data_IF_763448298463
#
_entry.id   IF_763448298463
#
_cell.length_a   1.000
_cell.length_b   1.000
_cell.length_c   1.000
_cell.angle_alpha   90.00
_cell.angle_beta   90.00
_cell.angle_gamma   90.00
#
_symmetry.space_group_name_H-M   'P 1'
#
loop_
_entity.id
_entity.type
_entity.pdbx_description
1 polymer ?
#
# COMPACT_ATOMS: atom_id res chain seq x y z
N UNK A 1 31.50 1.97 9.20
CA UNK A 1 30.63 1.91 8.06
C UNK A 1 29.79 0.83 7.80
N UNK A 2 28.76 0.80 7.74
CA UNK A 2 27.50 -0.15 8.09
C UNK A 2 27.42 -0.75 6.32
N UNK A 3 27.67 -1.79 6.25
CA UNK A 3 27.30 -3.32 5.41
C UNK A 3 25.83 -2.80 5.29
N UNK A 4 25.33 -1.91 4.24
CA UNK A 4 24.51 -1.74 3.19
C UNK A 4 23.81 -3.23 2.73
N UNK A 5 23.66 -4.83 2.84
CA UNK A 5 23.01 -5.51 2.81
C UNK A 5 21.75 -5.42 1.21
N UNK A 6 22.17 -5.37 0.27
CA UNK A 6 21.23 -5.42 -0.54
C UNK A 6 20.79 -6.40 -0.98
N UNK A 7 18.98 -6.44 -1.04
CA UNK A 7 18.53 -8.05 -1.08
C UNK A 7 18.04 -7.35 -3.11
N UNK A 8 18.91 -7.82 -4.17
CA UNK A 8 18.52 -8.05 -5.30
C UNK A 8 18.16 -8.84 -5.97
N UNK A 9 16.93 -9.54 -5.84
CA UNK A 9 16.79 -10.58 -6.77
C UNK A 9 16.69 -10.33 -8.47
N UNK A 10 17.27 -10.28 -8.56
CA UNK A 10 17.48 -10.34 -10.06
C UNK A 10 17.21 -11.78 -10.98
N UNK A 11 15.33 -11.52 -10.59
CA UNK A 11 14.78 -12.60 -10.96
C UNK A 11 14.52 -12.38 -12.47
N UNK A 12 15.15 -13.27 -13.37
CA UNK A 12 14.95 -13.66 -14.56
C UNK A 12 13.72 -14.59 -14.21
N UNK A 13 13.14 -14.62 -15.73
CA UNK A 13 12.00 -15.59 -15.79
C UNK A 13 12.44 -17.06 -16.07
N UNK A 14 11.57 -17.90 -15.22
CA UNK A 14 10.03 -17.26 -14.58
C UNK A 14 10.30 -17.31 -13.26
N UNK A 15 8.99 -16.34 -12.69
CA UNK A 15 8.61 -15.68 -11.21
C UNK A 15 8.32 -16.95 -10.59
N UNK A 16 8.52 -17.14 -9.53
CA UNK A 16 7.98 -18.15 -8.47
C UNK A 16 6.81 -18.05 -8.64
N UNK A 17 5.61 -19.24 -8.32
CA UNK A 17 4.40 -18.65 -7.41
C UNK A 17 4.39 -17.83 -6.59
N UNK A 18 4.79 -17.90 -5.37
CA UNK A 18 4.72 -16.94 -4.37
C UNK A 18 6.03 -16.85 -3.75
N UNK A 19 6.48 -15.22 -3.52
CA UNK A 19 7.72 -14.51 -2.75
C UNK A 19 7.14 -14.02 -1.56
N UNK A 20 8.05 -14.76 -0.69
CA UNK A 20 8.09 -13.85 0.49
C UNK A 20 9.70 -13.23 0.86
N UNK A 21 9.36 -11.89 1.24
CA UNK A 21 10.46 -11.36 1.83
C UNK A 21 9.96 -10.97 3.72
N UNK A 22 11.16 -11.44 4.34
CA UNK A 22 10.90 -10.76 5.58
C UNK A 22 12.51 -10.21 6.05
N UNK A 23 12.32 -8.89 6.22
CA UNK A 23 13.32 -8.20 6.45
C UNK A 23 13.44 -7.93 8.41
N UNK A 24 14.06 -8.20 9.16
CA UNK A 24 14.21 -7.19 10.41
C UNK A 24 15.34 -6.18 10.44
N UNK A 25 15.78 -6.06 9.45
CA UNK A 25 17.06 -4.46 9.13
C UNK A 25 16.73 -3.65 8.13
N UNK A 26 16.79 -2.68 7.52
CA UNK A 26 17.03 -1.14 6.62
C UNK A 26 18.03 -2.12 5.11
N UNK A 27 16.82 -3.04 4.76
CA UNK A 27 17.73 -3.58 3.23
C UNK A 27 16.57 -2.58 2.27
N UNK A 28 17.35 -2.59 0.92
CA UNK A 28 16.82 -2.06 0.11
C UNK A 28 16.59 -3.44 -0.65
N UNK A 29 15.53 -3.91 -1.13
CA UNK A 29 15.04 -4.45 -1.86
C UNK A 29 14.46 -4.15 -3.57
N UNK A 30 14.88 -4.97 -4.49
CA UNK A 30 14.57 -4.50 -5.94
C UNK A 30 14.39 -5.69 -6.84
N UNK A 31 13.68 -6.03 -7.36
CA UNK A 31 13.06 -6.80 -8.97
C UNK A 31 12.59 -7.73 -8.31
N UNK A 32 11.68 -7.85 -7.35
CA UNK A 32 10.87 -9.11 -6.79
C UNK A 32 9.85 -9.15 -7.91
N UNK A 33 9.20 -10.43 -8.47
CA UNK A 33 7.73 -11.00 -8.45
C UNK A 33 7.65 -12.02 -8.06
N UNK A 34 6.13 -12.30 -8.34
CA UNK A 34 5.31 -13.64 -7.87
C UNK A 34 4.58 -13.73 -8.98
N UNK A 35 3.80 -14.93 -9.10
CA UNK A 35 2.69 -15.24 -10.09
C UNK A 35 1.70 -14.95 -9.02
N UNK A 36 1.31 -15.57 -8.06
CA UNK A 36 0.44 -15.59 -7.23
C UNK A 36 0.45 -14.94 -6.24
N UNK A 37 1.21 -15.07 -4.99
CA UNK A 37 1.36 -13.91 -4.14
C UNK A 37 2.62 -14.01 -3.85
N UNK A 38 2.80 -12.48 -3.59
CA UNK A 38 3.81 -11.33 -2.83
C UNK A 38 3.36 -10.87 -1.71
N UNK A 39 4.79 -11.40 -0.90
CA UNK A 39 4.37 -11.12 0.59
C UNK A 39 5.90 -10.30 1.33
N UNK A 40 5.83 -9.15 1.76
CA UNK A 40 6.83 -7.92 2.06
C UNK A 40 6.34 -8.14 3.86
N UNK A 41 7.21 -7.96 4.03
CA UNK A 41 7.43 -7.65 5.31
C UNK A 41 8.75 -6.80 5.91
N UNK A 42 9.04 -5.50 6.11
CA UNK A 42 9.91 -4.49 6.55
C UNK A 42 10.16 -4.01 7.80
N UNK A 43 10.85 -3.12 8.16
CA UNK A 43 11.16 -3.25 9.27
C UNK A 43 11.66 -2.04 9.30
N UNK A 44 11.92 -1.36 10.29
CA UNK A 44 12.41 0.89 10.58
C UNK A 44 12.85 1.81 9.89
N UNK A 45 13.50 1.09 8.40
CA UNK A 45 14.13 1.83 7.44
C UNK A 45 14.24 1.46 6.44
N UNK A 46 13.26 0.77 5.35
CA UNK A 46 13.42 -0.10 4.59
C UNK A 46 12.93 0.16 3.35
N UNK A 47 13.68 0.94 2.49
CA UNK A 47 13.54 1.35 0.77
C UNK A 47 13.44 0.20 0.30
N UNK A 48 11.89 -0.13 -0.20
CA UNK A 48 11.34 -1.33 -0.66
C UNK A 48 11.09 -1.21 -2.27
N UNK A 49 12.34 -1.14 -3.16
CA UNK A 49 11.91 -0.27 -4.63
C UNK A 49 11.12 -2.14 -5.50
N UNK A 50 9.69 -2.23 -5.60
CA UNK A 50 9.46 -3.44 -6.11
C UNK A 50 8.95 -2.53 -7.43
N UNK A 51 9.99 -3.41 -8.18
CA UNK A 51 9.80 -3.15 -9.98
C UNK A 51 8.97 -4.44 -10.67
N UNK A 52 8.15 -4.48 -10.36
CA UNK A 52 7.04 -5.46 -11.73
C UNK A 52 6.81 -5.13 -13.12
N UNK A 53 8.68 -5.53 -13.39
CA UNK A 53 8.96 -5.54 -14.60
C UNK A 53 8.14 -6.29 -15.79
N UNK A 54 7.96 -7.30 -15.50
CA UNK A 54 7.50 -8.51 -16.02
C UNK A 54 5.83 -9.44 -16.14
N UNK A 55 5.29 -9.25 -14.67
CA UNK A 55 4.48 -9.80 -14.15
C UNK A 55 3.79 -9.43 -12.46
N UNK A 56 2.66 -8.98 -12.81
CA UNK A 56 2.04 -8.64 -11.32
C UNK A 56 0.99 -9.85 -10.57
N UNK A 57 1.72 -9.82 -9.71
CA UNK A 57 0.93 -11.02 -8.88
C UNK A 57 -0.42 -10.53 -8.84
N UNK A 58 -1.17 -11.84 -7.96
CA UNK A 58 -2.67 -11.75 -8.20
C UNK A 58 -2.65 -11.40 -6.43
N UNK A 59 -2.12 -11.35 -5.49
CA UNK A 59 -2.52 -11.01 -4.50
C UNK A 59 -0.79 -10.27 -4.05
N UNK A 60 -0.99 -9.10 -3.37
CA UNK A 60 0.37 -8.59 -2.72
C UNK A 60 -0.04 -8.34 -1.50
N UNK A 61 0.96 -8.71 -0.65
CA UNK A 61 0.87 -8.25 0.65
C UNK A 61 1.46 -7.20 1.15
N UNK A 62 1.84 -6.39 2.16
CA UNK A 62 2.84 -5.25 2.61
C UNK A 62 2.67 -4.92 3.73
N UNK A 63 3.63 -5.41 4.69
CA UNK A 63 3.92 -4.85 6.05
C UNK A 63 4.77 -4.32 6.38
N UNK A 64 4.69 -3.24 6.62
CA UNK A 64 5.83 -2.04 6.79
C UNK A 64 5.58 -1.42 8.31
N UNK A 65 7.17 -1.52 8.58
CA UNK A 65 6.94 -0.68 9.95
C UNK A 65 8.33 0.71 9.91
N UNK A 66 7.96 2.07 10.35
CA UNK A 66 8.83 2.90 10.61
C UNK A 66 9.14 3.53 9.18
N UNK A 67 10.18 4.08 8.87
CA UNK A 67 10.59 4.93 7.79
C UNK A 67 10.41 3.97 6.61
N UNK A 68 9.41 3.63 5.91
CA UNK A 68 9.94 2.85 4.50
C UNK A 68 9.00 3.20 3.41
N UNK A 69 9.92 3.75 2.49
CA UNK A 69 9.49 3.70 0.82
C UNK A 69 9.33 2.73 0.74
N UNK A 70 7.95 2.52 -0.34
CA UNK A 70 7.50 1.49 -1.08
C UNK A 70 6.94 1.83 -2.72
N UNK A 71 7.57 2.15 -3.19
CA UNK A 71 6.57 2.52 -5.16
C UNK A 71 6.80 1.41 -5.71
N UNK A 72 5.41 1.55 -6.49
CA UNK A 72 4.90 0.76 -7.58
C UNK A 72 4.34 -0.70 -7.28
N UNK A 73 3.57 -0.60 -5.94
CA UNK A 73 2.74 -2.03 -5.64
C UNK A 73 1.93 -1.97 -6.45
N UNK A 74 1.54 -3.59 -6.58
CA UNK A 74 0.64 -3.80 -7.65
C UNK A 74 0.15 -5.31 -6.83
N UNK A 75 -1.24 -5.29 -7.22
CA UNK A 75 -1.93 -6.61 -7.43
C UNK A 75 -2.87 -7.13 -8.15
N UNK A 76 -3.21 -7.55 -8.74
CA UNK A 76 -4.55 -7.82 -9.95
C UNK A 76 -5.99 -8.31 -9.35
N UNK A 77 -5.88 -9.06 -8.02
CA UNK A 77 -7.03 -9.23 -7.52
C UNK A 77 -7.16 -8.59 -6.50
N UNK A 78 -6.09 -8.54 -5.01
CA UNK A 78 -5.62 -8.34 -4.07
C UNK A 78 -4.60 -7.45 -3.80
N UNK A 79 -4.82 -5.96 -2.96
CA UNK A 79 -3.66 -5.64 -2.69
C UNK A 79 -4.03 -5.04 -1.15
N UNK A 80 -3.31 -5.92 -0.42
CA UNK A 80 -3.51 -5.58 1.13
C UNK A 80 -1.87 -4.67 1.81
N UNK A 81 -1.79 -3.41 2.30
CA UNK A 81 -0.91 -2.48 3.15
C UNK A 81 -1.10 -2.33 4.31
N UNK A 82 -0.54 -2.80 5.30
CA UNK A 82 -0.46 -2.60 6.78
C UNK A 82 0.58 -2.00 6.99
N UNK A 83 0.49 -1.00 7.90
CA UNK A 83 1.74 -0.22 8.38
C UNK A 83 1.32 0.17 9.97
N UNK A 84 2.86 0.65 10.58
CA UNK A 84 2.66 0.40 11.93
C UNK A 84 3.63 1.51 12.39
N UNK A 85 3.51 2.16 13.38
CA UNK A 85 4.71 3.37 13.99
C UNK A 85 4.51 4.51 12.82
N UNK A 86 5.53 5.77 13.48
CA UNK A 86 5.39 6.67 12.39
C UNK A 86 6.41 6.51 10.97
N UNK A 87 5.34 5.80 10.82
CA UNK A 87 5.67 5.01 8.68
C UNK A 87 5.72 6.11 8.15
N UNK A 88 6.66 6.55 7.19
CA UNK A 88 6.34 7.47 5.87
C UNK A 88 6.16 6.42 4.83
N UNK A 89 5.09 5.63 4.51
CA UNK A 89 4.60 4.33 3.90
C UNK A 89 4.39 5.16 2.33
N UNK A 90 5.34 6.00 1.67
CA UNK A 90 4.27 6.77 0.44
C UNK A 90 4.58 4.84 -0.47
N UNK A 91 3.10 4.68 -1.38
CA UNK A 91 2.69 3.71 -2.10
C UNK A 91 2.69 4.69 -3.18
N UNK A 92 3.01 4.15 -4.27
CA UNK A 92 2.82 4.42 -5.20
C UNK A 92 2.19 3.26 -6.48
N UNK A 93 0.72 3.19 -6.64
CA UNK A 93 0.63 1.82 -7.79
C UNK A 93 0.28 1.89 -8.86
N UNK A 94 1.68 2.47 -9.85
CA UNK A 94 0.99 2.76 -11.52
C UNK A 94 0.92 1.48 -12.43
N UNK A 95 0.16 0.50 -11.44
CA UNK A 95 -0.68 -0.62 -11.82
C UNK A 95 -2.07 -0.51 -12.36
N UNK A 96 -2.62 -0.99 -12.82
CA UNK A 96 -3.76 -1.47 -13.11
C UNK A 96 -4.42 -1.40 -11.48
N UNK A 97 -5.58 -0.48 -11.44
CA UNK A 97 -6.27 -0.94 -9.87
C UNK A 97 -6.80 -2.62 -9.62
N UNK A 98 -6.26 -2.82 -8.63
CA UNK A 98 -6.35 -4.37 -7.87
C UNK A 98 -8.07 -4.22 -7.75
N UNK A 99 -8.52 -5.74 -8.11
CA UNK A 99 -9.90 -5.71 -7.14
C UNK A 99 -10.46 -5.10 -6.19
N UNK A 100 -9.86 -5.52 -5.67
CA UNK A 100 -9.64 -5.35 -3.94
C UNK A 100 -8.48 -4.57 -3.64
N UNK A 101 -8.59 -3.26 -2.98
CA UNK A 101 -7.68 -2.81 -1.79
C UNK A 101 -8.17 -2.72 -0.15
N UNK A 102 -7.04 -2.74 0.22
CA UNK A 102 -7.04 -2.69 1.92
C UNK A 102 -6.16 -2.12 2.56
N UNK A 103 -6.22 -0.96 3.54
CA UNK A 103 -5.45 -0.18 3.73
C UNK A 103 -5.81 0.07 5.14
N UNK A 104 -4.57 -0.78 6.11
CA UNK A 104 -4.94 -0.71 7.54
C UNK A 104 -3.25 0.71 8.12
N UNK A 105 -3.56 1.61 9.13
CA UNK A 105 -2.42 2.27 9.71
C UNK A 105 -3.14 2.18 10.77
N UNK A 106 -1.84 1.64 11.90
CA UNK A 106 -1.97 2.83 12.94
C UNK A 106 -1.23 3.98 13.73
N UNK A 107 -0.82 4.71 12.25
CA UNK A 107 0.00 5.68 12.34
C UNK A 107 -0.30 6.81 11.84
N UNK A 108 0.51 7.79 11.34
CA UNK A 108 0.89 8.69 10.56
C UNK A 108 1.39 8.23 9.49
N UNK A 109 0.35 8.35 8.32
CA UNK A 109 0.88 7.74 6.96
C UNK A 109 0.45 8.00 5.63
N UNK A 110 1.45 8.83 5.35
CA UNK A 110 1.55 9.87 3.96
C UNK A 110 1.24 8.47 2.67
N UNK A 111 0.21 8.23 2.42
CA UNK A 111 0.01 7.16 1.00
C UNK A 111 -1.08 7.87 -0.08
N UNK A 112 -0.59 7.73 -1.49
CA UNK A 112 -0.98 8.19 -2.61
C UNK A 112 -1.23 7.45 -3.55
N UNK A 113 -2.28 7.79 -4.54
CA UNK A 113 -1.89 6.89 -5.86
C UNK A 113 -2.59 5.81 -5.15
N UNK A 114 -3.54 5.31 -4.44
CA UNK A 114 -4.18 4.02 -4.36
C UNK A 114 -5.56 4.25 -5.27
N UNK A 115 -5.53 2.61 -5.67
CA UNK A 115 -6.93 2.57 -6.43
C UNK A 115 -7.46 1.21 -6.47
N UNK A 116 -8.76 0.60 -6.13
CA UNK A 116 -9.66 -0.30 -6.64
C UNK A 116 -10.83 -0.42 -7.64
N UNK A 117 -11.02 -1.33 -7.98
CA UNK A 117 -12.28 -1.79 -9.01
C UNK A 117 -13.43 -1.88 -8.52
N UNK A 118 -13.69 -3.27 -7.50
CA UNK A 118 -14.49 -3.10 -6.45
C UNK A 118 -14.65 -2.61 -5.10
N UNK A 119 -13.89 -3.04 -4.08
CA UNK A 119 -13.63 -2.36 -2.97
C UNK A 119 -12.34 -1.94 -2.24
N UNK A 120 -12.41 -0.34 -2.02
CA UNK A 120 -11.16 0.25 -1.64
C UNK A 120 -12.01 0.30 -0.18
N UNK A 121 -10.71 -0.28 0.94
CA UNK A 121 -10.90 -0.34 2.15
C UNK A 121 -10.07 0.33 3.24
N UNK A 122 -10.22 1.65 4.11
CA UNK A 122 -9.37 2.44 4.37
C UNK A 122 -9.76 2.65 5.92
N UNK A 123 -8.67 2.02 6.68
CA UNK A 123 -8.58 1.74 8.22
C UNK A 123 -7.39 2.42 9.11
N UNK A 124 -7.81 3.82 9.47
CA UNK A 124 -6.66 4.49 10.04
C UNK A 124 -7.30 4.67 11.69
N UNK A 125 -6.56 4.72 12.16
CA UNK A 125 -6.31 4.53 13.71
C UNK A 125 -5.78 5.72 14.66
N UNK A 126 -4.88 6.70 14.15
CA UNK A 126 -4.10 7.65 14.40
C UNK A 126 -3.70 8.78 13.39
N UNK A 127 -4.05 9.86 13.98
CA UNK A 127 -2.77 10.72 12.66
C UNK A 127 -2.56 10.70 11.62
N UNK A 128 -3.37 10.52 10.66
CA UNK A 128 -2.53 10.07 9.45
C UNK A 128 -3.21 10.36 8.42
N UNK A 129 -2.65 11.21 7.18
CA UNK A 129 -2.92 12.01 6.25
C UNK A 129 -2.72 10.98 5.20
N UNK A 130 -4.14 10.63 5.12
CA UNK A 130 -4.48 9.76 3.87
C UNK A 130 -4.64 10.53 2.37
N UNK A 131 -4.03 10.41 1.36
CA UNK A 131 -4.54 10.98 0.18
C UNK A 131 -4.76 9.79 -1.02
N UNK A 132 -5.92 9.82 -1.18
CA UNK A 132 -6.34 8.39 -2.13
C UNK A 132 -6.30 9.09 -3.30
N UNK A 133 -5.40 9.09 -4.65
CA UNK A 133 -6.10 9.71 -5.26
C UNK A 133 -6.01 8.43 -6.99
N UNK A 134 -7.63 8.21 -6.37
CA UNK A 134 -8.31 7.46 -7.17
C UNK A 134 -8.77 7.90 -8.72
N UNK A 135 -8.06 9.16 -9.00
CA UNK A 135 -8.89 10.08 -10.05
C UNK A 135 -8.72 9.38 -11.86
N UNK A 136 -8.83 8.38 -11.65
CA UNK A 136 -9.02 6.86 -12.53
C UNK A 136 -9.95 5.89 -12.79
N UNK A 137 -10.02 5.63 -11.64
CA UNK A 137 -11.22 4.44 -11.43
C UNK A 137 -11.86 4.86 -10.16
N UNK A 138 -13.33 4.56 -9.75
CA UNK A 138 -13.77 4.82 -8.86
C UNK A 138 -14.54 3.48 -8.36
N UNK A 139 -13.57 3.13 -7.14
CA UNK A 139 -14.36 2.22 -6.27
C UNK A 139 -15.93 1.86 -6.95
N UNK A 140 -16.49 0.68 -7.11
CA UNK A 140 -17.87 0.13 -6.58
C UNK A 140 -18.61 0.75 -4.98
N UNK A 141 -17.46 0.35 -4.13
CA UNK A 141 -17.80 0.46 -2.72
C UNK A 141 -16.18 0.61 -2.07
N UNK A 142 -16.30 2.30 -1.28
CA UNK A 142 -15.53 2.67 -0.46
C UNK A 142 -16.09 2.79 1.18
N UNK A 143 -15.28 2.13 1.90
CA UNK A 143 -15.53 2.15 3.09
C UNK A 143 -14.44 2.76 4.12
N UNK A 144 -14.19 3.97 4.76
CA UNK A 144 -13.73 4.41 5.81
C UNK A 144 -13.84 4.46 6.81
N UNK A 145 -12.79 4.23 8.02
CA UNK A 145 -12.75 3.97 9.63
C UNK A 145 -11.46 4.88 9.77
N UNK A 146 -11.95 6.19 10.19
CA UNK A 146 -10.59 6.94 10.19
C UNK A 146 -11.07 8.10 11.72
N UNK A 147 -10.40 7.47 12.42
CA UNK A 147 -9.96 7.75 13.92
C UNK A 147 -8.75 8.81 14.08
N UNK A 148 -9.12 9.78 15.39
CA UNK A 148 -8.23 10.71 15.52
C UNK A 148 -7.47 11.17 15.14
N UNK A 149 -7.48 12.56 14.47
CA UNK A 149 -7.19 13.56 13.24
C UNK A 149 -6.51 13.06 12.25
N UNK A 150 -7.07 11.86 11.12
CA UNK A 150 -6.81 11.73 10.30
C UNK A 150 -7.72 12.55 9.29
N UNK A 151 -6.65 13.24 7.83
CA UNK A 151 -6.82 13.69 6.93
C UNK A 151 -7.28 13.32 5.53
N UNK A 152 -8.16 12.54 4.76
CA UNK A 152 -8.67 11.88 3.90
C UNK A 152 -9.15 12.45 2.72
N UNK A 153 -8.04 12.78 1.42
CA UNK A 153 -8.68 13.29 0.47
C UNK A 153 -8.64 12.23 -0.59
N UNK A 154 -9.43 13.22 -1.70
CA UNK A 154 -9.37 12.78 -2.99
C UNK A 154 -10.45 11.35 -3.06
N UNK A 155 -11.39 11.01 -2.13
CA UNK A 155 -12.12 9.64 -1.64
C UNK A 155 -13.15 10.00 -3.31
N UNK A 156 -13.50 8.99 -3.84
CA UNK A 156 -14.65 8.63 -4.72
C UNK A 156 -15.04 6.80 -4.18
N UNK A 157 -16.26 7.03 -4.99
CA UNK A 157 -17.02 5.55 -5.35
C UNK A 157 -18.19 5.22 -6.15
N UNK A 158 -18.17 4.71 -7.15
CA UNK A 158 -19.44 4.60 -8.03
C UNK A 158 -20.90 4.20 -7.95
N UNK A 159 -20.49 3.34 -6.37
CA UNK A 159 -21.98 3.12 -5.85
C UNK A 159 -22.23 3.07 -4.61
N UNK A 160 -21.42 3.14 -3.41
CA UNK A 160 -21.43 2.81 -2.14
C UNK A 160 -20.02 3.72 -1.48
N UNK A 161 -20.44 4.93 -0.90
CA UNK A 161 -19.10 5.56 0.42
C UNK A 161 -19.57 5.52 1.82
N UNK A 162 -18.96 5.18 2.69
CA UNK A 162 -19.66 4.95 4.22
C UNK A 162 -18.02 5.33 4.75
N UNK A 163 -18.43 6.63 5.50
CA UNK A 163 -17.04 6.94 6.20
C UNK A 163 -17.64 7.11 8.08
N UNK A 164 -16.86 6.51 8.62
CA UNK A 164 -16.87 6.84 10.03
C UNK A 164 -15.74 7.24 10.51
N UNK A 165 -16.07 8.35 10.78
CA UNK A 165 -14.89 9.22 11.41
C UNK A 165 -15.49 9.29 12.81
N UNK A 166 -14.19 9.81 13.52
CA UNK A 166 -14.18 10.08 15.68
C UNK A 166 -13.09 11.09 15.71
N UNK A 167 -13.28 12.26 16.38
CA UNK A 167 -12.54 13.22 16.31
C UNK A 167 -11.99 13.99 14.91
N UNK A 168 -11.68 15.61 14.99
CA UNK A 168 -11.22 16.72 13.92
C UNK A 168 -11.18 15.46 12.77
N UNK A 169 -11.08 15.18 11.94
CA UNK A 169 -10.92 14.67 10.96
C UNK A 169 -11.35 15.40 9.66
N UNK A 170 -9.87 15.72 8.58
CA UNK A 170 -10.60 16.44 7.69
C UNK A 170 -10.32 15.51 6.52
N UNK A 171 -11.88 15.22 5.48
CA UNK A 171 -12.54 14.87 4.36
C UNK A 171 -12.66 15.10 3.56
N UNK A 172 -11.83 15.30 2.64
CA UNK A 172 -12.49 15.91 0.98
C UNK A 172 -12.57 14.60 0.11
N UNK A 173 -13.75 14.76 -0.54
CA UNK A 173 -14.37 14.17 -1.58
C UNK A 173 -14.30 14.93 -2.93
N UNK A 174 -13.43 13.95 -3.74
CA UNK A 174 -13.39 14.51 -5.30
C UNK A 174 -14.70 13.60 -6.08
N UNK A 175 -15.61 14.77 -6.80
CA UNK A 175 -16.56 14.17 -7.32
C UNK A 175 -15.85 13.91 -8.88
#
# INVERSE_FOLDING_TARGET
MTDMTNISLNSTWPCPQNTSIISSSSIPISHICAQNDLKLTGSSHSDLTVDFSIITPQTTSIVASGNSFIPNVCGISRLTISASNTATVSINSTCLCPIFTTINSSSSIPISHICAQNTLQLNSQNTSNLIVDSSTNCPQITNVIALQNSSILNLCSSSQLIIQASDISDVSLNY
#
